data_IF_013082702156
#
_entry.id   IF_013082702156
#
_cell.length_a   1.000
_cell.length_b   1.000
_cell.length_c   1.000
_cell.angle_alpha   90.00
_cell.angle_beta   90.00
_cell.angle_gamma   90.00
#
_symmetry.space_group_name_H-M   'P 1'
#
loop_
_entity.id
_entity.type
_entity.pdbx_description
1 polymer ?
#
# COMPACT_ATOMS: atom_id res chain seq x y z
N UNK A 1 -18.41 -24.31 -0.01
CA UNK A 1 -18.80 -23.85 -0.88
C UNK A 1 -18.82 -22.44 -0.95
N UNK A 2 -19.84 -21.87 -0.09
CA UNK A 2 -19.87 -20.45 0.23
C UNK A 2 -18.77 -19.61 1.04
N UNK A 3 -17.84 -20.18 1.28
CA UNK A 3 -16.83 -19.77 2.43
C UNK A 3 -15.25 -19.60 1.13
N UNK A 4 -15.42 -20.82 0.10
CA UNK A 4 -14.56 -20.25 -0.77
C UNK A 4 -14.20 -19.56 -2.14
N UNK A 5 -15.80 -19.51 -2.30
CA UNK A 5 -16.56 -18.02 -3.01
C UNK A 5 -15.82 -17.14 -2.43
N UNK A 6 -16.50 -16.70 -1.17
CA UNK A 6 -15.49 -15.48 -0.04
C UNK A 6 -14.55 -15.33 -0.23
N UNK A 7 -13.34 -15.90 -0.17
CA UNK A 7 -12.26 -15.90 -0.03
C UNK A 7 -11.63 -15.60 -2.04
N UNK A 8 -12.36 -16.08 -2.60
CA UNK A 8 -11.79 -16.07 -3.97
C UNK A 8 -12.60 -14.57 -4.07
N UNK A 9 -13.68 -13.94 -3.75
CA UNK A 9 -13.99 -12.78 -4.10
C UNK A 9 -13.68 -11.95 -3.25
N UNK A 10 -12.46 -11.52 -2.52
CA UNK A 10 -11.71 -10.96 -1.33
C UNK A 10 -10.54 -10.94 -1.98
N UNK A 11 -9.62 -11.87 -2.61
CA UNK A 11 -8.53 -11.91 -3.09
C UNK A 11 -7.94 -11.62 -4.65
N UNK A 12 -7.02 -10.51 -4.39
CA UNK A 12 -6.27 -10.46 -5.86
C UNK A 12 -5.70 -11.46 -6.59
N UNK A 13 -6.29 -12.33 -7.53
CA UNK A 13 -6.05 -13.48 -8.63
C UNK A 13 -4.03 -13.16 -8.63
N UNK A 14 -3.69 -12.23 -9.20
CA UNK A 14 -2.52 -12.36 -9.04
C UNK A 14 -1.18 -12.29 -7.94
N UNK A 15 -1.48 -11.69 -7.11
CA UNK A 15 -0.64 -11.78 -5.75
C UNK A 15 -0.77 -11.92 -4.35
N UNK A 16 -2.36 -12.54 -4.07
CA UNK A 16 -3.13 -13.21 -3.26
C UNK A 16 -3.27 -12.44 -2.40
N UNK A 17 -3.08 -11.20 -2.50
CA UNK A 17 -3.73 -10.00 -1.21
C UNK A 17 -4.78 -9.69 -1.28
N UNK A 18 -5.48 -9.40 -0.25
CA UNK A 18 -6.89 -8.55 -0.36
C UNK A 18 -6.92 -7.94 -1.33
N UNK A 19 -8.42 -8.00 -2.11
CA UNK A 19 -8.58 -7.02 -3.47
C UNK A 19 -9.21 -5.83 -2.86
N UNK A 20 -9.25 -4.99 -4.02
CA UNK A 20 -10.26 -3.33 -3.72
C UNK A 20 -11.52 -3.50 -2.77
N UNK A 21 -12.36 -4.67 -3.41
CA UNK A 21 -13.45 -4.57 -2.58
C UNK A 21 -13.32 -5.35 -0.92
N UNK A 22 -12.52 -6.24 -0.59
CA UNK A 22 -11.82 -6.44 0.95
C UNK A 22 -11.52 -5.25 1.41
N UNK A 23 -10.26 -4.58 1.16
CA UNK A 23 -9.90 -3.23 1.69
C UNK A 23 -11.32 -2.70 1.83
N UNK A 24 -12.05 -2.09 0.80
CA UNK A 24 -13.07 -1.08 1.59
C UNK A 24 -14.07 -1.38 2.65
N UNK A 25 -14.07 -3.01 2.68
CA UNK A 25 -14.18 -3.27 3.86
C UNK A 25 -13.60 -3.38 5.06
N UNK A 26 -12.58 -3.50 5.26
CA UNK A 26 -11.07 -3.33 5.77
C UNK A 26 -10.70 -1.70 6.50
N UNK A 27 -10.77 -0.99 5.39
CA UNK A 27 -10.76 0.73 5.96
C UNK A 27 -12.05 0.78 6.91
N UNK A 28 -13.13 0.95 6.37
CA UNK A 28 -14.38 1.09 7.03
C UNK A 28 -14.04 0.77 8.52
N UNK A 29 -14.04 -1.04 9.14
CA UNK A 29 -13.73 -1.18 10.24
C UNK A 29 -12.54 -0.49 11.01
N UNK A 30 -11.65 -0.19 10.53
CA UNK A 30 -10.55 0.25 10.97
C UNK A 30 -10.75 1.80 11.20
N UNK A 31 -11.37 2.73 10.39
CA UNK A 31 -11.54 4.16 10.91
C UNK A 31 -12.36 3.64 11.83
N UNK A 32 -13.68 3.26 11.78
CA UNK A 32 -15.00 2.89 13.08
C UNK A 32 -13.90 2.70 14.06
N UNK A 33 -13.42 1.54 14.56
CA UNK A 33 -12.47 1.36 15.60
C UNK A 33 -11.65 2.74 16.36
N UNK A 34 -10.56 2.97 14.76
CA UNK A 34 -9.89 3.88 16.01
C UNK A 34 -10.75 5.51 15.74
N UNK A 35 -11.88 5.87 15.56
CA UNK A 35 -13.13 6.58 16.14
C UNK A 35 -12.99 6.74 17.37
N UNK A 36 -14.21 5.53 17.66
CA UNK A 36 -14.82 4.77 18.70
C UNK A 36 -13.66 4.92 19.74
N UNK A 37 -12.67 4.31 19.60
CA UNK A 37 -11.58 4.09 21.15
C UNK A 37 -10.65 5.23 20.92
N UNK A 38 -10.64 6.21 20.45
CA UNK A 38 -9.27 7.60 20.33
C UNK A 38 -8.24 6.80 20.12
N UNK A 39 -8.07 5.60 19.27
CA UNK A 39 -6.81 5.08 18.90
C UNK A 39 -5.97 5.31 17.29
N UNK A 40 -4.53 5.29 17.45
CA UNK A 40 -4.22 6.14 16.16
C UNK A 40 -4.27 4.59 15.15
N UNK A 41 -4.34 4.79 13.65
CA UNK A 41 -4.40 4.00 12.47
C UNK A 41 -3.87 4.70 11.74
N UNK A 42 -3.53 4.14 10.45
CA UNK A 42 -2.67 5.05 9.38
C UNK A 42 -3.27 4.07 8.42
N UNK A 43 -3.76 4.72 7.21
CA UNK A 43 -4.11 4.24 6.04
C UNK A 43 -2.42 4.63 5.33
N UNK A 44 -1.64 3.86 4.67
CA UNK A 44 -0.46 4.03 3.57
C UNK A 44 -0.85 3.59 2.04
N UNK A 45 -1.09 4.44 1.22
CA UNK A 45 -1.33 4.52 -0.13
C UNK A 45 0.14 4.06 -0.80
N UNK A 46 0.59 3.01 -1.56
CA UNK A 46 1.38 2.93 -2.66
C UNK A 46 1.21 2.35 -3.90
N UNK A 47 2.26 3.15 -4.57
CA UNK A 47 2.25 2.89 -6.16
C UNK A 47 3.25 2.93 -6.71
N UNK A 48 3.27 2.04 -7.55
CA UNK A 48 4.79 1.31 -7.89
C UNK A 48 5.45 2.63 -8.85
N UNK A 49 6.49 3.11 -9.17
CA UNK A 49 7.33 4.30 -10.01
C UNK A 49 8.03 3.59 -11.09
N UNK A 50 7.35 3.76 -11.93
CA UNK A 50 8.07 3.33 -13.74
C UNK A 50 6.90 2.01 -13.68
N UNK A 51 5.97 1.85 -13.49
CA UNK A 51 5.37 0.57 -13.69
C UNK A 51 5.07 0.66 -15.18
N UNK A 52 4.49 1.27 -15.83
CA UNK A 52 4.31 1.31 -17.10
C UNK A 52 5.62 1.29 -18.00
N UNK A 53 6.56 1.91 -17.77
CA UNK A 53 8.09 1.74 -18.63
C UNK A 53 8.43 -0.18 -18.74
N UNK A 54 8.04 -0.47 -16.96
CA UNK A 54 8.34 -2.10 -17.35
C UNK A 54 7.31 -2.95 -18.41
N UNK A 55 6.17 -2.50 -18.11
CA UNK A 55 5.02 -3.11 -19.28
C UNK A 55 5.34 -2.69 -20.61
N UNK A 56 5.41 -1.44 -20.90
CA UNK A 56 6.29 -1.14 -22.59
C UNK A 56 7.50 -1.87 -22.74
N UNK A 57 8.46 -1.80 -22.11
CA UNK A 57 9.69 -2.49 -22.29
C UNK A 57 10.00 -3.67 -22.12
N UNK A 58 9.66 -4.48 -21.24
CA UNK A 58 9.29 -6.22 -20.58
C UNK A 58 8.18 -6.61 -21.03
N UNK A 59 7.22 -6.42 -21.03
CA UNK A 59 5.96 -7.16 -21.02
C UNK A 59 5.18 -6.66 -20.32
N UNK A 60 3.85 -7.24 -20.32
CA UNK A 60 2.97 -7.40 -19.05
C UNK A 60 3.30 -8.94 -18.09
N UNK A 61 4.29 -9.53 -19.05
CA UNK A 61 5.06 -10.73 -17.71
C UNK A 61 5.68 -10.34 -16.63
N UNK A 62 6.33 -9.04 -17.30
CA UNK A 62 7.41 -8.52 -16.44
C UNK A 62 6.65 -7.50 -15.36
N UNK A 63 6.00 -7.19 -15.49
CA UNK A 63 5.02 -6.58 -14.74
C UNK A 63 4.05 -7.15 -14.16
N UNK A 64 3.81 -7.91 -14.60
CA UNK A 64 2.85 -9.45 -12.99
C UNK A 64 4.23 -9.80 -12.15
N UNK A 65 5.31 -10.09 -12.68
CA UNK A 65 6.62 -10.63 -11.85
C UNK A 65 6.67 -9.52 -10.84
N UNK A 66 7.01 -8.17 -11.08
CA UNK A 66 7.44 -7.19 -10.56
C UNK A 66 6.47 -7.07 -9.32
N UNK A 67 5.00 -7.09 -9.78
CA UNK A 67 3.79 -6.80 -8.65
C UNK A 67 3.81 -7.83 -7.75
N UNK A 68 4.13 -9.06 -8.19
CA UNK A 68 4.27 -10.51 -7.16
C UNK A 68 5.79 -10.47 -6.23
N UNK A 69 7.09 -9.87 -6.71
CA UNK A 69 8.29 -9.00 -6.03
C UNK A 69 7.53 -8.46 -4.82
N UNK A 70 6.85 -7.22 -5.14
CA UNK A 70 7.07 -6.11 -4.62
C UNK A 70 6.04 -6.34 -3.27
N UNK A 71 4.60 -7.04 -3.94
CA UNK A 71 4.08 -7.75 -2.73
C UNK A 71 4.32 -8.66 -1.59
N UNK A 72 5.47 -9.32 -2.03
CA UNK A 72 5.96 -10.52 -1.64
C UNK A 72 6.94 -9.39 -0.11
N UNK A 73 7.67 -8.58 -0.58
CA UNK A 73 8.48 -7.85 -0.05
C UNK A 73 8.12 -7.07 1.02
N UNK A 74 7.05 -6.31 0.69
CA UNK A 74 6.15 -5.61 1.64
C UNK A 74 5.53 -6.63 2.82
N UNK A 75 5.08 -7.82 2.26
CA UNK A 75 4.52 -8.99 2.95
C UNK A 75 5.54 -9.37 4.56
N UNK A 76 6.99 -9.34 3.77
CA UNK A 76 7.88 -9.42 4.63
C UNK A 76 8.16 -8.75 5.74
N UNK A 77 7.83 -7.08 5.50
CA UNK A 77 8.19 -6.34 6.44
C UNK A 77 7.15 -5.79 7.22
N UNK A 78 5.70 -5.97 7.36
CA UNK A 78 4.69 -5.59 8.28
C UNK A 78 3.79 -6.84 9.07
N UNK A 79 3.54 -6.36 10.07
CA UNK A 79 2.98 -7.21 11.28
C UNK A 79 1.52 -7.90 11.16
N UNK A 80 1.05 -8.82 11.54
CA UNK A 80 -0.21 -9.83 11.86
C UNK A 80 -1.15 -9.02 11.39
N UNK A 81 -1.04 -7.66 12.15
CA UNK A 81 -2.54 -7.01 12.26
C UNK A 81 -2.46 -6.17 11.13
N UNK A 82 -1.61 -6.15 10.54
CA UNK A 82 -1.40 -5.04 9.31
C UNK A 82 -1.66 -5.69 8.32
N UNK A 83 -3.32 -5.06 7.35
CA UNK A 83 -3.48 -5.82 5.98
C UNK A 83 -2.87 -5.15 4.91
N UNK A 84 -2.02 -5.86 4.01
CA UNK A 84 -1.61 -5.49 2.65
C UNK A 84 -2.85 -5.40 1.40
N UNK A 85 -3.25 -5.00 0.83
CA UNK A 85 -4.21 -5.01 -0.22
C UNK A 85 -3.60 -4.50 -1.62
N UNK A 86 -4.15 -4.93 -2.61
CA UNK A 86 -4.03 -4.79 -4.19
C UNK A 86 -5.04 -4.19 -4.55
N UNK A 87 -5.02 -2.15 -4.65
CA UNK A 87 -6.37 -1.67 -5.43
C UNK A 87 -6.45 -1.88 -6.80
N UNK A 88 -5.68 -2.60 -7.41
CA UNK A 88 -5.92 -2.58 -8.77
C UNK A 88 -4.37 -2.40 -10.08
N UNK A 89 -4.22 -2.35 -11.29
CA UNK A 89 -2.88 -2.14 -11.64
C UNK A 89 -1.35 -2.15 -10.64
N UNK A 90 -0.86 -1.61 -10.52
CA UNK A 90 0.09 -1.14 -9.59
C UNK A 90 0.06 -0.16 -8.28
N UNK A 91 -0.95 -0.16 -7.60
CA UNK A 91 -1.63 0.42 -6.48
C UNK A 91 -1.87 -0.51 -5.45
N UNK A 92 -1.23 0.00 -4.33
CA UNK A 92 -1.19 -0.98 -2.82
C UNK A 92 -1.95 0.01 -1.99
N UNK A 93 -2.53 -0.91 -0.58
CA UNK A 93 -2.95 -0.04 0.12
C UNK A 93 -2.33 -0.79 1.45
N UNK A 94 -1.99 -0.11 2.49
CA UNK A 94 -1.29 -0.83 3.72
C UNK A 94 -2.30 -0.31 4.73
N UNK A 95 -2.75 -1.07 5.56
CA UNK A 95 -3.72 -0.63 6.88
C UNK A 95 -2.92 -0.75 7.87
N UNK A 96 -2.66 -0.52 8.44
CA UNK A 96 -2.22 -0.17 10.12
C UNK A 96 -2.85 0.25 11.20
N UNK A 97 -3.79 -0.48 11.78
CA UNK A 97 -5.01 -0.69 12.41
C UNK A 97 -4.45 -0.07 14.11
N UNK A 98 -3.40 -0.51 14.46
CA UNK A 98 -2.68 -0.10 15.98
C UNK A 98 -1.28 0.29 15.04
N UNK A 99 -1.42 1.78 16.13
CA UNK A 99 -0.27 2.63 16.31
C UNK A 99 -0.12 3.24 17.44
N UNK A 100 1.01 3.18 18.61
CA UNK A 100 1.73 3.94 19.54
C UNK A 100 1.53 5.31 18.99
N UNK A 101 2.34 5.73 18.10
CA UNK A 101 2.71 6.72 17.41
C UNK A 101 2.68 6.78 15.79
N UNK A 102 2.85 8.19 15.21
CA UNK A 102 3.02 7.99 14.10
C UNK A 102 4.73 7.38 13.44
N UNK A 103 5.29 7.90 14.21
CA UNK A 103 6.90 7.98 14.14
C UNK A 103 7.17 6.37 14.06
N UNK A 104 6.24 5.26 14.35
CA UNK A 104 5.55 3.98 13.55
C UNK A 104 5.48 3.49 12.02
N UNK A 105 4.74 3.97 11.98
CA UNK A 105 4.06 3.88 10.21
C UNK A 105 5.10 4.82 9.80
N UNK A 106 5.72 6.09 9.58
CA UNK A 106 7.12 6.16 8.99
C UNK A 106 8.65 5.35 8.99
N UNK A 107 8.77 4.49 10.23
CA UNK A 107 9.39 4.01 10.14
C UNK A 107 9.64 2.72 9.44
N UNK A 108 7.89 2.08 9.49
CA UNK A 108 7.68 1.14 8.69
C UNK A 108 7.68 1.22 7.04
N UNK A 109 7.50 2.89 6.69
CA UNK A 109 7.62 2.96 5.20
C UNK A 109 9.06 3.18 4.68
N UNK A 110 10.10 3.40 6.16
CA UNK A 110 11.33 3.64 5.50
C UNK A 110 11.96 2.17 5.35
N UNK A 111 11.60 1.29 6.42
CA UNK A 111 11.64 -0.62 6.08
C UNK A 111 10.81 -1.10 4.74
N UNK A 112 10.05 -0.61 4.53
CA UNK A 112 9.60 -0.99 3.39
C UNK A 112 10.56 -0.53 1.73
N UNK A 113 10.68 1.11 2.05
CA UNK A 113 11.54 1.71 0.70
C UNK A 113 12.94 1.26 0.78
N UNK A 114 13.51 1.02 2.02
CA UNK A 114 14.76 0.37 2.12
C UNK A 114 14.88 -1.10 1.31
N UNK A 115 13.68 -2.22 1.72
CA UNK A 115 13.42 -3.53 1.14
C UNK A 115 13.24 -3.36 -0.38
N UNK A 116 12.37 -2.33 -0.67
CA UNK A 116 12.18 -2.13 -2.25
C UNK A 116 13.17 -2.04 -3.04
N UNK A 117 14.73 -1.76 -2.89
CA UNK A 117 15.59 -1.09 -2.98
C UNK A 117 16.57 -2.17 -3.86
N UNK A 118 16.12 -2.89 -2.96
CA UNK A 118 17.06 -4.69 -3.20
C UNK A 118 16.89 -4.71 -4.72
N UNK A 119 17.83 -5.15 -5.81
CA UNK A 119 17.70 -5.13 -7.06
C UNK A 119 16.22 -6.29 -7.31
N UNK A 120 15.58 -5.84 -8.22
CA UNK A 120 14.61 -6.85 -8.59
C UNK A 120 14.92 -7.36 -10.47
N UNK A 121 15.21 -8.74 -10.15
CA UNK A 121 15.16 -9.46 -11.62
C UNK A 121 14.47 -10.11 -12.40
N UNK A 122 14.05 -9.91 -13.32
CA UNK A 122 13.21 -10.69 -13.84
C UNK A 122 14.20 -10.83 -15.33
N UNK A 123 13.77 -12.31 -15.56
CA UNK A 123 14.72 -12.50 -16.82
C UNK A 123 16.17 -12.14 -17.14
N UNK A 124 16.80 -11.90 -15.94
CA UNK A 124 18.03 -11.77 -15.76
C UNK A 124 18.22 -9.43 -16.16
N UNK A 125 17.11 -9.08 -16.16
CA UNK A 125 17.16 -7.78 -16.56
C UNK A 125 16.64 -7.25 -15.03
N UNK A 126 17.20 -6.41 -14.14
CA UNK A 126 16.96 -5.27 -13.08
C UNK A 126 15.91 -4.22 -13.37
N UNK A 127 14.81 -4.66 -13.08
CA UNK A 127 13.70 -3.82 -13.39
C UNK A 127 13.80 -2.50 -12.62
N UNK A 128 13.30 -1.28 -12.94
CA UNK A 128 13.92 0.16 -12.57
C UNK A 128 12.84 0.47 -12.13
N UNK A 129 12.19 0.10 -10.55
CA UNK A 129 10.84 0.10 -10.23
C UNK A 129 11.44 1.04 -8.91
N UNK A 130 10.19 1.81 -8.33
CA UNK A 130 10.29 2.45 -6.87
C UNK A 130 9.20 2.40 -6.66
N UNK A 131 9.27 2.94 -5.06
CA UNK A 131 7.75 2.94 -4.87
C UNK A 131 7.65 4.44 -4.33
N UNK A 132 6.45 5.14 -4.37
CA UNK A 132 5.96 6.53 -3.60
C UNK A 132 4.47 6.19 -3.06
N UNK A 133 4.60 6.64 -1.58
CA UNK A 133 4.03 6.15 -0.36
C UNK A 133 3.88 7.74 -0.25
N UNK A 134 1.59 7.77 0.10
CA UNK A 134 1.56 8.28 1.20
C UNK A 134 0.98 7.94 2.12
N UNK A 135 0.78 8.43 3.30
CA UNK A 135 0.62 7.88 4.56
C UNK A 135 -0.49 9.36 5.24
N UNK A 136 -1.54 8.97 6.01
CA UNK A 136 -2.59 9.46 6.45
C UNK A 136 -3.27 8.94 7.74
N UNK A 137 -3.30 9.39 8.61
CA UNK A 137 -3.96 8.89 9.96
C UNK A 137 -5.14 9.48 10.44
N UNK A 138 -5.62 8.71 11.07
CA UNK A 138 -7.08 8.79 11.88
C UNK A 138 -7.10 8.69 13.17
N UNK A 139 -7.84 9.02 13.75
CA UNK A 139 -8.44 9.93 13.68
C UNK A 139 -7.47 11.36 13.46
N UNK A 140 -6.56 11.64 13.71
CA UNK A 140 -5.94 12.93 13.44
C UNK A 140 -6.12 13.84 11.78
N UNK A 141 -6.08 12.87 11.12
CA UNK A 141 -6.07 13.73 9.46
C UNK A 141 -7.92 13.98 9.32
N UNK A 142 -8.17 12.47 9.69
CA UNK A 142 -9.68 12.23 9.09
C UNK A 142 -10.27 11.45 9.83
N UNK A 143 -11.88 11.45 9.64
CA UNK A 143 -12.52 10.90 10.64
C UNK A 143 -13.31 9.45 9.82
N UNK A 144 -13.47 9.55 8.70
CA UNK A 144 -14.03 8.79 7.68
C UNK A 144 -13.09 8.44 6.74
N UNK A 145 -13.56 6.92 6.21
CA UNK A 145 -12.55 5.95 5.36
C UNK A 145 -12.49 7.01 3.79
N UNK A 146 -13.52 8.15 3.17
CA UNK A 146 -13.35 8.19 1.92
C UNK A 146 -12.30 9.60 2.23
N UNK A 147 -12.55 10.38 2.87
CA UNK A 147 -11.26 11.63 3.23
C UNK A 147 -10.13 10.58 3.95
N UNK A 148 -9.69 9.78 4.55
CA UNK A 148 -8.48 9.06 4.46
C UNK A 148 -7.46 8.78 3.57
N UNK A 149 -8.69 8.34 2.71
CA UNK A 149 -8.41 7.80 1.45
C UNK A 149 -7.76 8.52 0.67
N UNK A 150 -8.45 9.83 0.77
CA UNK A 150 -7.95 11.04 -0.65
C UNK A 150 -6.85 11.70 -0.33
N UNK A 151 -6.90 11.93 0.94
CA UNK A 151 -5.28 12.14 1.64
C UNK A 151 -4.29 11.18 2.11
N UNK A 152 -4.32 10.47 1.77
CA UNK A 152 -3.53 9.52 1.68
C UNK A 152 -2.91 9.24 -0.02
N UNK A 153 -3.95 9.09 -1.18
CA UNK A 153 -3.28 9.38 -2.34
C UNK A 153 -2.90 10.51 -2.87
N UNK A 154 -3.54 11.92 -2.10
CA UNK A 154 -2.95 13.34 -2.45
C UNK A 154 -1.21 13.06 -1.89
N UNK A 155 -1.03 12.49 -0.29
CA UNK A 155 0.62 12.42 0.23
C UNK A 155 1.43 11.58 -0.92
N UNK A 156 0.77 10.55 -1.43
CA UNK A 156 1.38 9.93 -2.44
C UNK A 156 1.96 10.80 -3.89
N UNK A 157 0.80 11.22 -4.32
CA UNK A 157 1.50 12.16 -5.57
C UNK A 157 2.05 13.35 -4.68
N UNK A 158 2.10 13.69 -4.05
CA UNK A 158 3.75 14.68 -3.65
C UNK A 158 4.51 14.20 -3.44
N UNK A 159 4.46 12.82 -3.06
CA UNK A 159 5.69 11.75 -3.47
C UNK A 159 6.06 11.77 -4.84
N UNK A 160 5.14 11.31 -5.59
CA UNK A 160 5.82 11.51 -6.83
C UNK A 160 6.29 12.73 -7.85
N UNK A 161 5.63 13.62 -7.19
CA UNK A 161 6.49 15.20 -7.64
C UNK A 161 7.54 15.19 -7.26
N UNK A 162 7.92 14.84 -5.99
CA UNK A 162 9.17 15.30 -5.20
C UNK A 162 10.49 14.42 -5.87
N UNK A 163 10.17 13.77 -6.90
CA UNK A 163 11.02 12.71 -6.90
C UNK A 163 10.97 11.30 -7.00
N UNK A 164 9.63 11.03 -6.41
CA UNK A 164 9.59 9.53 -6.39
C UNK A 164 10.46 8.84 -5.67
N UNK A 165 10.04 7.56 -5.26
CA UNK A 165 10.94 6.17 -4.22
C UNK A 165 11.11 6.86 -3.02
N UNK A 166 9.73 7.91 -2.46
CA UNK A 166 10.04 8.56 -1.36
C UNK A 166 8.61 7.87 -0.18
N UNK A 167 8.39 8.67 0.95
CA UNK A 167 7.06 8.69 1.40
C UNK A 167 6.69 10.24 1.60
N UNK A 168 5.44 10.24 1.73
CA UNK A 168 5.20 11.86 2.40
C UNK A 168 4.05 11.56 3.53
N UNK A 169 3.76 12.02 4.58
CA UNK A 169 2.37 12.40 5.58
C UNK A 169 1.94 13.62 4.95
N UNK A 170 0.41 13.13 5.12
CA UNK A 170 -0.53 14.16 4.52
C UNK A 170 -0.05 15.55 6.14
N UNK A 171 -0.57 16.46 5.10
CA UNK A 171 -0.27 17.91 5.33
C UNK A 171 -1.47 18.43 5.35
N UNK A 172 -1.93 19.42 6.18
CA UNK A 172 -2.90 20.30 5.58
C UNK A 172 -2.09 21.56 5.46
N UNK A 173 -1.14 22.01 5.53
CA UNK A 173 -0.28 23.28 5.53
C UNK A 173 -0.01 23.21 4.43
#
# INVERSE_FOLDING_TARGET
QGEVLKELAQRDSLTGLANRHHFEQLIQQMVQHSVQTNSLAALVYIDLDNFKFVNDNFGHDAGDAVLIEIARRISGVIRGNDSLCRLGGDEFALLVPELNKVADVTHLCRRILQESKQPLLVKGHVMPVGLSIGIACCPNDATNAALLLQYADSAMYQAKRAGKNDFKLYSNA
#
